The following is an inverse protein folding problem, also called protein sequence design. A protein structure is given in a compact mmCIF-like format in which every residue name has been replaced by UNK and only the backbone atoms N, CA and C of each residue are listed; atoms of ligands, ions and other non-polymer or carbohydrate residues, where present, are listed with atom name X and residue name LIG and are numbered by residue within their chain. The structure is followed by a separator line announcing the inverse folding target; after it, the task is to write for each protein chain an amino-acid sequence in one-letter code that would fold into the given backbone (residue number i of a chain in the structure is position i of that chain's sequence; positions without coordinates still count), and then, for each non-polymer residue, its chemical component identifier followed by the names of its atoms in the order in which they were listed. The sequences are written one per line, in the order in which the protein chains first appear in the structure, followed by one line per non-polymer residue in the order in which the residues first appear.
data_IF_923264455552
#
_entry.id   IF_923264455552
#
_cell.length_a   1.000
_cell.length_b   1.000
_cell.length_c   1.000
_cell.angle_alpha   90.00
_cell.angle_beta   90.00
_cell.angle_gamma   90.00
#
_symmetry.space_group_name_H-M   'P 1'
#
loop_
_entity.id
_entity.type
_entity.pdbx_description
1 polymer ?
#
# COMPACT_ATOMS: atom_id res chain seq x y z
N UNK A 1 -3.23 3.31 -32.67
CA UNK A 1 -1.75 3.71 -31.73
C UNK A 1 -2.76 2.97 -30.34
N UNK A 2 -1.54 2.40 -29.86
CA UNK A 2 -2.47 2.00 -28.60
C UNK A 2 -2.23 2.83 -27.32
N UNK A 3 -3.12 3.60 -26.76
CA UNK A 3 -3.25 4.49 -25.77
C UNK A 3 -2.38 3.46 -24.38
N UNK A 4 -1.14 4.66 -23.60
CA UNK A 4 -0.35 4.25 -22.77
C UNK A 4 -1.10 4.16 -21.67
N UNK A 5 -1.05 2.76 -21.47
CA UNK A 5 -2.09 3.04 -20.06
C UNK A 5 -0.90 3.32 -18.77
N UNK A 6 -2.20 4.33 -17.87
CA UNK A 6 -1.14 5.14 -16.63
C UNK A 6 -1.92 4.40 -15.83
N UNK A 7 -0.66 4.23 -14.68
CA UNK A 7 -0.60 3.86 -13.84
C UNK A 7 -1.51 4.64 -12.88
N UNK A 8 -2.63 3.75 -12.08
CA UNK A 8 -3.64 4.49 -11.13
C UNK A 8 -2.27 4.85 -9.63
N UNK A 9 -2.61 5.64 -9.42
CA UNK A 9 -2.66 6.51 -8.37
C UNK A 9 -3.19 6.50 -6.64
N UNK A 10 -2.73 5.97 -5.88
CA UNK A 10 -3.10 5.87 -4.71
C UNK A 10 -2.72 6.38 -3.67
N UNK A 11 -3.17 7.31 -2.86
CA UNK A 11 -2.67 7.96 -1.83
C UNK A 11 -2.95 8.04 -1.13
N UNK A 12 -2.14 7.13 0.01
CA UNK A 12 -1.89 6.86 1.31
C UNK A 12 -1.69 8.04 2.23
N UNK A 13 -2.92 8.52 3.26
CA UNK A 13 -2.78 10.01 4.04
C UNK A 13 -2.11 9.37 5.64
N UNK A 14 -0.39 9.31 5.44
CA UNK A 14 0.46 9.20 6.53
C UNK A 14 -0.02 9.44 8.11
N UNK A 15 -0.91 10.61 7.66
CA UNK A 15 -0.83 11.73 8.91
C UNK A 15 -2.04 11.14 9.66
N UNK A 16 -2.79 10.69 9.24
CA UNK A 16 -4.26 9.34 10.02
C UNK A 16 -3.80 8.04 10.52
N UNK A 17 -2.69 7.89 10.15
CA UNK A 17 -2.48 6.41 10.67
C UNK A 17 -1.84 6.77 11.96
N UNK A 18 -2.88 5.99 12.95
CA UNK A 18 -2.09 6.38 14.37
C UNK A 18 -1.77 5.21 15.26
N UNK A 19 -2.71 3.89 14.20
CA UNK A 19 -2.29 2.30 14.63
C UNK A 19 -2.34 1.35 13.71
N UNK A 20 -2.27 0.18 13.82
CA UNK A 20 -1.94 -0.65 12.89
C UNK A 20 -3.47 -1.05 11.98
N UNK A 21 -4.38 -1.05 12.83
CA UNK A 21 -5.95 -0.65 12.58
C UNK A 21 -6.02 0.44 11.51
N UNK A 22 -5.79 1.58 11.88
CA UNK A 22 -5.97 2.56 11.26
C UNK A 22 -5.01 2.36 9.70
N UNK A 23 -3.92 2.07 9.41
CA UNK A 23 -3.17 1.18 8.61
C UNK A 23 -4.20 0.27 7.73
N UNK A 24 -5.10 -0.39 7.82
CA UNK A 24 -5.77 -1.43 7.45
C UNK A 24 -6.99 -0.87 6.94
N UNK A 25 -7.28 -0.20 7.77
CA UNK A 25 -8.49 0.62 7.50
C UNK A 25 -8.27 1.83 5.94
N UNK A 26 -7.26 2.14 5.88
CA UNK A 26 -6.93 3.32 5.10
C UNK A 26 -6.83 2.28 3.82
N UNK A 27 -5.79 1.10 3.74
CA UNK A 27 -5.28 0.77 2.56
C UNK A 27 -6.59 0.02 2.18
N UNK A 28 -7.14 -0.75 2.34
CA UNK A 28 -8.76 -1.46 2.43
C UNK A 28 -9.57 -0.12 1.98
N UNK A 29 -9.88 1.07 2.31
CA UNK A 29 -10.51 1.63 1.53
C UNK A 29 -9.97 2.02 0.29
N UNK A 30 -8.73 2.89 0.46
CA UNK A 30 -7.99 3.07 -1.00
C UNK A 30 -7.99 2.16 -1.89
N UNK A 31 -7.73 1.03 -1.75
CA UNK A 31 -7.82 -0.28 -2.67
C UNK A 31 -9.06 -0.65 -2.86
N UNK A 32 -10.03 -0.06 -2.37
CA UNK A 32 -11.76 -1.33 -2.40
C UNK A 32 -11.50 -2.14 -1.99
N UNK A 33 -10.52 -3.39 -0.62
CA UNK A 33 -10.94 -4.29 -0.81
C UNK A 33 -12.27 -5.09 -0.11
N UNK A 34 -12.56 -6.42 -0.50
CA UNK A 34 -13.66 -6.65 0.30
C UNK A 34 -13.83 -6.75 1.30
N UNK A 35 -14.60 -6.91 2.45
CA UNK A 35 -15.10 -6.94 3.57
C UNK A 35 -14.23 -8.10 4.24
N UNK A 36 -13.89 -9.41 3.46
CA UNK A 36 -13.26 -10.26 3.96
C UNK A 36 -11.59 -10.09 4.28
N UNK A 37 -11.27 -9.26 3.74
CA UNK A 37 -9.75 -8.79 3.44
C UNK A 37 -9.07 -9.25 4.88
N UNK A 38 -8.23 -10.40 5.27
CA UNK A 38 -7.51 -10.71 6.36
C UNK A 38 -6.65 -9.50 6.93
N UNK A 39 -6.46 -8.34 6.78
CA UNK A 39 -6.29 -7.52 7.79
C UNK A 39 -4.78 -7.78 8.65
N UNK A 40 -3.77 -8.44 7.73
CA UNK A 40 -2.79 -9.05 7.62
C UNK A 40 -1.46 -9.05 7.09
N UNK A 41 -0.07 -8.63 7.00
CA UNK A 41 0.65 -8.54 5.95
C UNK A 41 0.48 -9.71 5.19
N UNK A 42 0.34 -10.95 5.44
CA UNK A 42 -0.11 -12.18 4.27
C UNK A 42 -1.17 -11.68 3.47
N UNK A 43 -1.94 -10.97 3.70
CA UNK A 43 -3.06 -11.08 2.92
C UNK A 43 -2.99 -9.69 2.48
N UNK A 44 -2.27 -8.32 2.97
CA UNK A 44 -1.92 -7.18 1.58
C UNK A 44 -1.09 -8.40 0.69
N UNK A 45 -0.11 -9.28 1.28
CA UNK A 45 1.10 -9.64 0.36
C UNK A 45 0.42 -10.64 -0.72
N UNK A 46 -0.73 -11.60 -0.30
CA UNK A 46 -1.66 -11.86 -1.59
C UNK A 46 -2.52 -10.81 -2.59
N UNK A 47 -3.60 -9.98 -1.89
CA UNK A 47 -4.02 -8.36 -2.45
C UNK A 47 -3.12 -8.05 -3.83
N UNK A 48 -2.06 -7.77 -3.43
CA UNK A 48 -1.13 -6.39 -3.53
C UNK A 48 -0.22 -7.58 -5.37
N UNK A 49 -0.05 -8.91 -4.48
CA UNK A 49 0.68 -9.68 -5.94
C UNK A 49 -0.05 -9.86 -6.91
N UNK A 50 -1.49 -10.42 -6.68
CA UNK A 50 -2.31 -11.28 -7.50
C UNK A 50 -3.62 -10.68 -8.32
N UNK A 51 -4.18 -9.68 -6.63
CA UNK A 51 -5.77 -8.93 -7.14
C UNK A 51 -5.75 -7.60 -7.49
N UNK A 52 -4.41 -6.80 -7.10
CA UNK A 52 -4.63 -5.83 -7.88
C UNK A 52 -3.89 -5.13 -9.03
N UNK A 53 -5.07 -5.38 -10.05
CA UNK A 53 -4.23 -4.91 -11.63
C UNK A 53 -3.22 -3.79 -11.36
N UNK A 54 -2.33 -3.74 -12.41
CA UNK A 54 -1.55 -2.41 -12.46
C UNK A 54 -2.05 -1.98 -14.20
N UNK A 55 -1.10 -1.16 -14.17
CA UNK A 55 -0.03 -0.34 -13.69
C UNK A 55 -0.55 0.30 -12.43
N UNK A 56 0.15 0.20 -11.01
CA UNK A 56 -0.38 1.50 -9.77
C UNK A 56 0.92 1.69 -9.18
N UNK A 57 0.58 3.14 -8.49
CA UNK A 57 1.30 3.71 -7.78
C UNK A 57 1.06 3.55 -6.24
N UNK A 58 1.58 3.47 -5.08
CA UNK A 58 0.83 3.74 -3.87
C UNK A 58 1.77 4.95 -3.36
N UNK A 59 1.41 5.84 -3.38
CA UNK A 59 2.08 7.16 -2.69
C UNK A 59 1.69 7.68 -1.09
N UNK A 60 2.71 7.05 -0.20
CA UNK A 60 2.33 7.65 1.11
C UNK A 60 3.35 8.72 1.55
N UNK A 61 2.01 9.54 2.08
CA UNK A 61 1.96 11.22 2.34
C UNK A 61 2.42 10.83 3.79
N UNK A 62 3.41 11.84 4.28
CA UNK A 62 3.32 12.17 5.71
C UNK A 62 4.16 10.45 6.32
N UNK A 63 5.01 9.78 5.61
CA UNK A 63 5.13 8.74 6.03
C UNK A 63 6.31 8.89 7.18
N UNK A 64 6.93 9.56 7.34
CA UNK A 64 7.35 9.45 8.62
C UNK A 64 6.52 9.97 9.91
N UNK A 65 5.39 10.71 10.03
CA UNK A 65 4.09 10.64 10.99
C UNK A 65 3.81 9.17 11.23
N UNK A 66 3.68 8.05 10.14
CA UNK A 66 3.16 7.10 10.18
C UNK A 66 4.60 5.70 10.93
N UNK A 67 5.90 5.92 10.43
CA UNK A 67 6.66 5.71 10.84
C UNK A 67 6.54 5.90 12.45
N UNK A 68 6.77 7.20 13.27
CA UNK A 68 6.54 7.26 14.73
C UNK A 68 5.27 6.95 15.33
N UNK A 69 4.70 6.69 14.92
CA UNK A 69 3.34 5.98 15.03
C UNK A 69 3.04 4.48 15.24
N UNK A 70 3.68 3.48 14.39
CA UNK A 70 3.80 2.58 13.91
C UNK A 70 4.80 1.83 14.46
N UNK A 71 5.63 2.38 14.39
CA UNK A 71 6.85 2.09 15.15
C UNK A 71 8.11 0.34 13.94
N UNK A 72 7.51 -0.66 14.79
CA UNK A 72 8.41 -1.52 14.33
C UNK A 72 7.01 -2.12 12.96
N UNK A 73 6.00 -1.98 13.32
CA UNK A 73 4.85 -2.47 12.12
C UNK A 73 5.18 -1.24 11.10
N UNK A 74 5.62 -0.48 11.26
CA UNK A 74 5.98 0.61 9.74
C UNK A 74 6.73 -0.48 9.13
N UNK A 75 8.04 -0.71 9.57
CA UNK A 75 8.83 -1.16 9.09
C UNK A 75 8.90 -2.35 8.01
N UNK A 76 7.91 -3.04 8.88
CA UNK A 76 7.87 -4.80 8.18
C UNK A 76 6.77 -3.77 7.34
N UNK A 77 5.65 -2.86 7.29
CA UNK A 77 4.61 -2.85 5.66
C UNK A 77 5.68 -2.14 4.78
N UNK A 78 6.28 -1.14 5.28
CA UNK A 78 7.63 -0.57 4.18
C UNK A 78 8.41 -1.88 3.65
N UNK A 79 8.81 -2.63 4.43
CA UNK A 79 9.80 -3.59 4.05
C UNK A 79 8.53 -4.80 2.48
N UNK A 80 7.13 -5.18 3.26
CA UNK A 80 6.41 -5.69 1.98
C UNK A 80 6.63 -5.05 0.82
N UNK A 81 5.96 -3.65 0.97
CA UNK A 81 5.79 -2.56 -0.22
C UNK A 81 7.19 -2.68 -1.41
N UNK A 82 7.91 -2.69 -0.71
CA UNK A 82 9.24 -2.59 -1.15
C UNK A 82 9.51 -3.82 -1.69
N UNK A 83 9.45 -5.11 -0.83
CA UNK A 83 9.69 -6.21 -2.24
C UNK A 83 8.56 -6.44 -2.83
N UNK A 84 7.44 -5.96 -2.76
CA UNK A 84 6.42 -6.27 -4.01
C UNK A 84 6.66 -5.27 -5.24
N UNK A 85 7.33 -3.93 -4.98
CA UNK A 85 7.30 -3.58 -5.95
C UNK A 85 9.09 -3.33 -7.02
N UNK A 86 9.64 -4.73 -6.27
CA UNK A 86 10.99 -5.22 -6.79
C UNK A 86 10.68 -6.60 -7.73
N UNK A 87 9.14 -7.17 -7.29
CA UNK A 87 8.72 -8.40 -7.72
C UNK A 87 7.80 -8.12 -8.76
N UNK A 88 7.14 -7.14 -8.90
CA UNK A 88 6.34 -6.40 -9.91
C UNK A 88 6.83 -5.23 -10.46
N UNK A 89 6.94 -5.41 -12.11
CA UNK A 89 7.45 -4.14 -12.89
C UNK A 89 6.25 -2.98 -12.79
N UNK A 90 5.05 -3.19 -12.67
CA UNK A 90 3.90 -2.54 -12.63
C UNK A 90 3.70 -1.98 -11.21
N UNK A 91 4.20 -1.77 -10.41
CA UNK A 91 4.15 -1.86 -8.98
C UNK A 91 5.31 -0.29 -8.74
N UNK A 92 4.33 0.24 -8.07
CA UNK A 92 5.57 1.49 -7.60
C UNK A 92 4.99 2.19 -6.28
N UNK A 93 5.94 2.06 -5.11
CA UNK A 93 5.88 2.79 -4.24
C UNK A 93 6.55 4.14 -3.67
N UNK A 94 5.95 4.79 -3.36
CA UNK A 94 6.84 6.39 -3.14
C UNK A 94 6.65 6.48 -1.27
N UNK A 95 7.82 6.98 -0.83
CA UNK A 95 7.29 7.41 0.35
C UNK A 95 7.88 8.80 0.58
N UNK A 96 6.95 9.54 0.82
CA UNK A 96 7.15 10.87 1.10
C UNK A 96 7.06 11.60 2.56
#
# INVERSE_FOLDING_TARGET
MPVKTQAKKYVLNGAKIHSLSDFYDEIARMLSLPEYFGRNLDALADVLSTDIEGPLEIVWESSSASKKALKKDYSKIAALLKRIAKERDDFKVIFL
#
